data_IF_752027253753
#
_entry.id   IF_752027253753
#
_cell.length_a   1.000
_cell.length_b   1.000
_cell.length_c   1.000
_cell.angle_alpha   90.00
_cell.angle_beta   90.00
_cell.angle_gamma   90.00
#
_symmetry.space_group_name_H-M   'P 1'
#
loop_
_entity.id
_entity.type
_entity.pdbx_description
1 polymer ?
#
# COMPACT_ATOMS: atom_id res chain seq x y z
N UNK A 1 -9.28 5.65 -29.03
CA UNK A 1 -7.86 5.79 -28.11
C UNK A 1 -7.48 6.05 -28.70
N UNK A 2 -6.98 7.76 -28.00
CA UNK A 2 -6.14 8.63 -28.56
C UNK A 2 -4.94 8.90 -27.30
N UNK A 3 -3.80 9.10 -27.68
CA UNK A 3 -2.45 9.13 -26.48
C UNK A 3 -1.98 10.09 -27.04
N UNK A 4 -1.14 11.04 -26.50
CA UNK A 4 -0.22 11.97 -26.40
C UNK A 4 0.59 11.60 -27.88
N UNK A 5 1.08 10.77 -28.80
CA UNK A 5 1.19 10.54 -29.86
C UNK A 5 0.09 10.13 -30.99
N UNK A 6 -0.87 10.48 -30.49
CA UNK A 6 -2.10 10.44 -31.44
C UNK A 6 -2.74 8.76 -31.48
N UNK A 7 -3.77 8.69 -32.33
CA UNK A 7 -4.94 7.35 -32.52
C UNK A 7 -3.75 6.08 -32.55
N UNK A 8 -3.75 5.39 -31.95
CA UNK A 8 -3.30 3.92 -31.47
C UNK A 8 -3.96 2.93 -32.18
N UNK A 9 -3.39 2.92 -33.32
CA UNK A 9 -3.85 1.69 -34.27
C UNK A 9 -3.48 -0.12 -33.26
N UNK A 10 -4.03 -1.10 -33.29
CA UNK A 10 -4.69 -2.13 -32.68
C UNK A 10 -4.76 -2.96 -34.00
N UNK A 11 -3.47 -3.51 -34.16
CA UNK A 11 -3.67 -4.94 -35.46
C UNK A 11 -4.86 -5.83 -35.40
N UNK A 12 -5.70 -5.79 -36.15
CA UNK A 12 -6.76 -6.47 -36.41
C UNK A 12 -7.50 -6.28 -35.60
N UNK A 13 -8.71 -7.42 -35.31
CA UNK A 13 -10.29 -7.28 -34.68
C UNK A 13 -9.88 -7.73 -33.29
N UNK A 14 -9.88 -6.96 -32.21
CA UNK A 14 -9.34 -7.88 -30.65
C UNK A 14 -11.25 -7.62 -29.91
N UNK A 15 -11.01 -8.41 -29.06
CA UNK A 15 -12.31 -9.08 -28.24
C UNK A 15 -12.10 -8.17 -27.04
N UNK A 16 -12.51 -6.83 -27.33
CA UNK A 16 -12.46 -5.97 -25.52
C UNK A 16 -13.87 -6.02 -25.08
N UNK A 17 -13.83 -5.98 -24.04
CA UNK A 17 -15.08 -5.75 -22.83
C UNK A 17 -15.43 -4.30 -22.06
N UNK A 18 -16.81 -3.80 -23.11
CA UNK A 18 -17.02 -2.53 -23.07
C UNK A 18 -17.69 -2.73 -21.35
N UNK A 19 -16.80 -2.00 -20.03
CA UNK A 19 -17.56 -1.66 -18.79
C UNK A 19 -19.11 -0.76 -19.13
N UNK A 20 -20.30 -1.63 -18.25
CA UNK A 20 -21.51 -0.89 -18.47
C UNK A 20 -21.37 0.51 -18.16
N UNK A 21 -22.11 1.42 -19.04
CA UNK A 21 -21.99 2.78 -18.94
C UNK A 21 -20.68 3.87 -18.67
N UNK A 22 -19.89 3.13 -19.31
CA UNK A 22 -18.23 3.83 -19.50
C UNK A 22 -17.85 4.12 -20.36
N UNK A 23 -16.62 5.04 -21.10
CA UNK A 23 -15.71 5.34 -22.37
C UNK A 23 -14.50 4.22 -21.81
N UNK A 24 -14.47 3.07 -21.42
CA UNK A 24 -13.73 2.47 -20.54
C UNK A 24 -13.93 1.38 -21.25
N UNK A 25 -12.89 0.30 -21.73
CA UNK A 25 -13.05 -1.02 -22.44
C UNK A 25 -11.60 -1.57 -21.66
N UNK A 26 -11.98 -3.05 -21.37
CA UNK A 26 -11.05 -4.08 -20.88
C UNK A 26 -10.61 -4.94 -22.06
N UNK A 27 -9.41 -4.74 -22.06
CA UNK A 27 -8.38 -5.66 -22.96
C UNK A 27 -7.49 -6.67 -22.68
N UNK A 28 -7.46 -7.37 -23.13
CA UNK A 28 -6.38 -8.76 -22.87
C UNK A 28 -5.37 -8.48 -22.92
N UNK A 29 -4.41 -9.22 -21.87
CA UNK A 29 -2.76 -8.69 -21.72
C UNK A 29 -2.01 -8.82 -23.23
N UNK A 30 -2.31 -9.82 -24.08
CA UNK A 30 -1.77 -10.72 -25.45
C UNK A 30 -2.36 -8.97 -26.30
N UNK A 31 -3.36 -8.59 -26.09
CA UNK A 31 -3.30 -7.12 -26.87
C UNK A 31 -2.21 -5.84 -26.59
N UNK A 32 -2.45 -5.49 -25.34
CA UNK A 32 -1.07 -4.74 -24.19
C UNK A 32 0.10 -4.59 -25.08
N UNK A 33 -0.16 -5.95 -24.94
CA UNK A 33 1.39 -6.39 -25.50
C UNK A 33 1.81 -6.07 -27.12
N UNK A 34 0.95 -6.80 -27.74
CA UNK A 34 1.01 -6.24 -29.43
C UNK A 34 0.96 -4.98 -29.64
N UNK A 35 0.54 -4.08 -29.04
CA UNK A 35 0.60 -2.01 -28.85
C UNK A 35 2.32 -1.77 -27.99
N UNK A 36 2.82 -3.03 -27.98
CA UNK A 36 3.80 -2.19 -27.26
C UNK A 36 3.72 -2.21 -25.79
N UNK A 37 2.67 -2.30 -25.28
CA UNK A 37 2.22 -2.13 -23.95
C UNK A 37 2.41 -3.06 -23.19
N UNK A 38 3.69 -3.59 -22.52
CA UNK A 38 4.30 -4.72 -21.46
C UNK A 38 4.13 -4.44 -20.15
N UNK A 39 2.50 -4.49 -19.20
CA UNK A 39 2.61 -4.15 -17.88
C UNK A 39 4.06 -4.61 -17.10
N UNK A 40 4.13 -5.81 -17.06
CA UNK A 40 5.06 -6.29 -15.97
C UNK A 40 6.45 -5.78 -16.90
N UNK A 41 6.91 -5.79 -17.67
CA UNK A 41 8.31 -4.59 -17.56
C UNK A 41 7.85 -3.47 -17.31
N UNK A 42 6.76 -2.51 -17.60
CA UNK A 42 6.21 -1.21 -16.85
C UNK A 42 6.86 -1.47 -14.79
N UNK A 43 6.02 -2.25 -14.32
CA UNK A 43 6.06 -2.41 -13.06
C UNK A 43 7.28 -3.22 -12.61
N UNK A 44 8.28 -3.37 -13.56
CA UNK A 44 9.46 -3.66 -12.99
C UNK A 44 10.39 -2.25 -13.17
N UNK A 45 10.30 -1.99 -14.14
CA UNK A 45 10.86 -0.54 -14.03
C UNK A 45 10.73 0.62 -12.97
N UNK A 46 9.04 0.77 -12.51
CA UNK A 46 9.01 1.71 -11.27
C UNK A 46 9.30 0.81 -9.68
N UNK A 47 9.50 -0.86 -9.74
CA UNK A 47 10.46 -1.05 -8.55
C UNK A 47 11.79 -0.82 -8.74
N UNK A 48 12.24 -1.20 -9.96
CA UNK A 48 14.05 -0.16 -10.00
C UNK A 48 14.24 0.64 -9.90
N UNK A 49 13.31 2.08 -9.77
CA UNK A 49 13.46 3.42 -10.14
C UNK A 49 13.06 3.46 -8.21
N UNK A 50 12.32 2.81 -7.29
CA UNK A 50 12.59 3.16 -5.97
C UNK A 50 13.84 2.37 -5.48
N UNK A 51 14.69 1.59 -5.89
CA UNK A 51 16.15 1.13 -5.26
C UNK A 51 17.01 2.13 -5.50
N UNK A 52 16.98 3.16 -7.09
CA UNK A 52 18.14 3.72 -7.52
C UNK A 52 18.26 5.35 -7.02
N UNK A 53 17.00 5.46 -6.15
CA UNK A 53 16.89 6.60 -5.24
C UNK A 53 18.24 6.75 -4.76
N UNK A 54 19.31 6.63 -4.70
CA UNK A 54 20.53 7.13 -4.04
C UNK A 54 20.41 8.47 -2.80
N UNK A 55 19.21 8.20 -1.82
CA UNK A 55 19.05 8.82 -0.88
C UNK A 55 20.03 9.24 -0.35
N UNK A 56 20.80 10.04 -0.56
CA UNK A 56 22.04 10.74 0.37
C UNK A 56 22.24 10.02 1.47
N UNK A 57 23.50 9.90 2.12
CA UNK A 57 23.95 8.98 3.19
C UNK A 57 23.12 9.76 4.47
N UNK A 58 21.87 8.94 4.52
CA UNK A 58 21.04 8.98 5.87
C UNK A 58 22.03 8.32 6.61
N UNK A 59 22.57 9.15 7.17
CA UNK A 59 22.86 8.48 8.35
C UNK A 59 21.97 7.84 9.16
N UNK A 60 22.54 6.55 9.85
CA UNK A 60 21.85 5.56 10.51
C UNK A 60 21.33 6.67 11.71
N UNK A 61 20.49 7.33 11.63
CA UNK A 61 19.83 7.78 13.10
C UNK A 61 19.11 6.56 13.51
N UNK A 62 19.56 5.57 13.52
CA UNK A 62 18.96 5.06 14.52
C UNK A 62 18.37 5.68 15.82
N UNK A 63 17.69 6.19 16.53
CA UNK A 63 17.55 6.80 17.44
C UNK A 63 16.28 7.91 16.85
N UNK A 64 15.16 7.82 16.62
CA UNK A 64 13.70 8.65 16.74
C UNK A 64 12.54 8.50 16.65
N UNK A 65 12.64 7.02 15.98
CA UNK A 65 11.28 6.64 16.54
C UNK A 65 9.62 6.41 17.37
N UNK A 66 10.96 6.72 18.79
CA UNK A 66 10.00 6.39 19.88
C UNK A 66 9.47 7.64 19.99
N UNK A 67 9.69 8.81 19.96
CA UNK A 67 8.90 9.92 20.07
C UNK A 67 7.74 10.45 19.35
N UNK A 68 7.93 9.70 18.00
CA UNK A 68 6.59 9.93 17.60
C UNK A 68 5.38 8.84 17.33
N UNK A 69 5.67 8.07 17.93
CA UNK A 69 4.86 6.77 18.52
C UNK A 69 3.93 7.40 20.13
N UNK A 70 4.64 7.99 20.98
CA UNK A 70 4.66 8.56 22.20
C UNK A 70 3.57 9.61 22.20
N UNK A 71 3.80 10.26 21.16
CA UNK A 71 2.99 11.26 20.82
C UNK A 71 1.25 11.27 19.76
N UNK A 72 1.72 10.30 19.02
CA UNK A 72 0.67 9.54 18.61
C UNK A 72 -0.28 9.13 19.63
N UNK A 73 0.34 8.22 20.72
CA UNK A 73 -0.37 7.65 21.79
C UNK A 73 -1.29 9.16 22.88
N UNK A 74 -0.14 9.46 22.83
CA UNK A 74 -1.08 10.81 24.17
C UNK A 74 -1.74 11.61 22.88
N UNK A 75 -1.78 11.53 21.76
CA UNK A 75 -3.20 12.55 21.15
C UNK A 75 -4.51 11.62 21.32
N UNK A 76 -4.24 10.02 21.08
CA UNK A 76 -5.51 9.36 21.27
C UNK A 76 -6.27 9.28 22.70
N UNK A 77 -5.17 9.17 23.75
CA UNK A 77 -5.23 9.38 24.99
C UNK A 77 -6.38 11.03 25.62
N UNK A 78 -5.79 11.46 24.52
CA UNK A 78 -6.55 13.13 24.77
C UNK A 78 -7.70 12.98 24.11
N UNK A 79 -7.92 12.30 22.95
CA UNK A 79 -9.49 12.02 22.12
C UNK A 79 -10.01 11.14 23.51
N UNK A 80 -9.59 10.60 23.99
CA UNK A 80 -10.31 9.27 24.82
C UNK A 80 -10.97 10.11 26.11
N UNK A 81 -10.13 11.25 27.01
CA UNK A 81 -10.27 12.10 27.78
C UNK A 81 -11.63 12.81 27.48
N UNK A 82 -10.95 13.63 26.34
CA UNK A 82 -12.63 14.47 26.16
C UNK A 82 -13.74 13.86 25.13
N UNK A 83 -14.04 12.52 25.27
CA UNK A 83 -14.75 11.73 24.80
C UNK A 83 -15.43 10.80 26.13
N UNK A 84 -15.07 11.39 27.60
CA UNK A 84 -15.23 11.31 28.62
C UNK A 84 -14.72 10.42 29.34
N UNK A 85 -13.50 9.60 28.86
CA UNK A 85 -12.65 8.54 29.78
C UNK A 85 -12.35 9.29 30.70
N UNK A 86 -12.28 8.83 32.57
CA UNK A 86 -11.90 9.05 33.46
C UNK A 86 -10.37 9.25 33.70
N UNK A 87 -9.99 10.57 33.81
CA UNK A 87 -8.66 11.48 34.12
C UNK A 87 -7.95 10.58 35.02
N UNK A 88 -8.65 10.00 36.04
CA UNK A 88 -8.36 8.99 37.28
C UNK A 88 -7.21 7.68 36.77
N UNK A 89 -7.81 7.47 35.50
CA UNK A 89 -6.88 6.56 34.74
C UNK A 89 -6.37 6.47 33.88
N UNK A 90 -5.72 7.59 33.25
CA UNK A 90 -5.11 7.80 32.24
C UNK A 90 -3.69 7.77 32.30
N UNK A 91 -3.06 7.63 33.77
CA UNK A 91 -2.35 6.84 33.75
C UNK A 91 -1.79 5.18 33.32
N UNK A 92 -2.92 5.07 34.29
CA UNK A 92 -3.13 3.58 33.91
C UNK A 92 -3.45 2.87 31.89
N UNK A 93 -3.72 3.92 31.47
CA UNK A 93 -3.89 3.61 30.48
C UNK A 93 -2.86 3.76 29.31
N UNK A 94 -2.01 5.18 29.64
CA UNK A 94 -0.35 5.09 28.98
C UNK A 94 0.38 3.61 29.34
N UNK A 95 -0.05 3.55 30.75
CA UNK A 95 0.95 1.94 31.00
C UNK A 95 0.56 1.11 30.21
N UNK A 96 -0.83 0.72 29.46
CA UNK A 96 -0.85 -0.50 28.47
C UNK A 96 -0.87 -0.56 27.66
N UNK A 97 -0.99 1.19 27.06
CA UNK A 97 -0.52 1.36 25.38
C UNK A 97 0.97 1.24 25.19
N UNK A 98 1.43 1.64 26.22
CA UNK A 98 3.17 1.40 26.21
C UNK A 98 4.16 0.62 26.53
N UNK A 99 3.06 -0.57 27.48
CA UNK A 99 3.61 -1.82 27.45
C UNK A 99 5.11 -2.89 26.33
N UNK A 100 3.85 -2.14 25.20
CA UNK A 100 4.46 -3.37 24.29
C UNK A 100 4.85 -2.32 22.85
N UNK A 101 5.85 -2.72 22.14
CA UNK A 101 6.01 -2.19 20.92
C UNK A 101 5.35 -2.71 20.03
N UNK A 102 4.11 -2.34 20.00
CA UNK A 102 3.21 -2.91 18.86
C UNK A 102 2.71 -1.84 17.84
N UNK A 103 3.06 -1.16 18.34
CA UNK A 103 2.25 0.13 17.19
C UNK A 103 3.09 0.41 16.05
N UNK A 104 2.25 0.71 15.03
CA UNK A 104 2.91 1.25 13.82
C UNK A 104 1.90 2.36 12.91
N UNK A 105 2.72 3.51 12.83
CA UNK A 105 2.44 4.95 12.84
C UNK A 105 2.23 4.35 11.12
N UNK A 106 3.20 3.91 10.31
CA UNK A 106 2.98 3.65 8.73
C UNK A 106 3.18 2.10 8.45
N UNK A 107 3.06 1.83 7.68
CA UNK A 107 3.00 0.57 6.41
C UNK A 107 4.14 0.45 5.81
N UNK A 108 5.52 0.49 6.49
CA UNK A 108 6.74 1.09 5.18
C UNK A 108 7.04 -1.22 5.11
N UNK A 109 6.71 -1.86 5.47
CA UNK A 109 7.24 -3.11 5.03
C UNK A 109 8.35 -3.57 5.98
N UNK A 110 8.94 -3.02 6.91
CA UNK A 110 9.84 -3.17 7.93
C UNK A 110 9.46 -4.22 9.13
N UNK A 111 8.11 -4.56 9.17
CA UNK A 111 7.41 -5.89 9.79
C UNK A 111 7.39 -7.30 9.14
N UNK A 112 8.05 -8.22 9.91
CA UNK A 112 8.29 -9.45 9.49
C UNK A 112 6.78 -9.88 8.79
N UNK A 113 6.76 -10.71 7.57
CA UNK A 113 5.56 -11.38 7.45
C UNK A 113 4.86 -12.21 8.62
N UNK A 114 3.31 -12.46 8.62
CA UNK A 114 2.80 -12.89 9.07
C UNK A 114 3.44 -14.48 8.94
N UNK A 115 3.56 -14.62 10.63
CA UNK A 115 4.43 -16.69 10.71
C UNK A 115 3.05 -17.21 10.45
N UNK A 116 2.20 -17.38 9.67
CA UNK A 116 0.93 -18.12 8.84
C UNK A 116 1.06 -18.80 8.02
N UNK A 117 0.55 -20.13 7.94
CA UNK A 117 0.69 -21.03 6.61
C UNK A 117 -0.56 -20.18 5.75
N UNK A 118 -0.37 -19.74 4.21
CA UNK A 118 -1.46 -19.29 3.21
C UNK A 118 -2.44 -20.55 3.30
N UNK A 119 -3.49 -20.02 3.44
CA UNK A 119 -4.61 -20.56 3.34
C UNK A 119 -5.26 -20.82 1.65
N UNK A 120 -4.86 -22.88 1.79
CA UNK A 120 -5.46 -22.75 0.38
C UNK A 120 -7.19 -23.31 -0.10
N UNK A 121 -7.21 -22.49 -0.67
CA UNK A 121 -8.76 -22.29 -1.09
C UNK A 121 -8.86 -23.17 -2.70
N UNK A 122 -9.73 -24.45 -2.48
CA UNK A 122 -9.56 -25.05 -3.92
C UNK A 122 -11.78 -24.77 -3.93
N UNK A 123 -11.87 -24.42 -5.50
CA UNK A 123 -12.64 -24.17 -6.23
C UNK A 123 -13.27 -25.29 -5.97
N UNK A 124 -15.23 -24.65 -5.53
CA UNK A 124 -15.85 -26.44 -5.86
C UNK A 124 -16.43 -26.10 -7.41
N UNK A 125 -16.45 -27.82 -7.58
CA UNK A 125 -16.74 -27.75 -8.54
C UNK A 125 -18.40 -27.66 -8.81
N UNK A 126 -18.86 -27.05 -9.76
CA UNK A 126 -20.55 -26.82 -9.74
C UNK A 126 -21.38 -28.05 -10.47
#
# INVERSE_FOLDING_TARGET
MQTAAGPVQVPGKRCCYVVDDGDEFLVSNNTLKTIGIDIDWLLEQVARLQVDDDGDALEELGGDCVDEVEEALQGKIDGAVDNGFPKEHVKSLWDVLSKHDIWRLKFDGADPPAKVKPLKETPRDG
#
